data_IF_682424939310
#
_entry.id   IF_682424939310
#
_cell.length_a   1.000
_cell.length_b   1.000
_cell.length_c   1.000
_cell.angle_alpha   90.00
_cell.angle_beta   90.00
_cell.angle_gamma   90.00
#
_symmetry.space_group_name_H-M   'P 1'
#
loop_
_entity.id
_entity.type
_entity.pdbx_description
1 polymer ?
#
# COMPACT_ATOMS: atom_id res chain seq x y z
N UNK A 1 2.37 18.52 -36.65
CA UNK A 1 0.95 18.65 -37.08
C UNK A 1 -0.04 18.38 -35.99
N UNK A 2 -0.87 18.88 -35.77
CA UNK A 2 -1.65 19.20 -34.61
C UNK A 2 -2.24 17.67 -34.27
N UNK A 3 -2.08 16.85 -35.28
CA UNK A 3 -2.45 15.16 -34.84
C UNK A 3 -1.18 14.91 -34.61
N UNK A 4 -1.43 14.15 -33.55
CA UNK A 4 0.04 13.35 -33.07
C UNK A 4 0.51 12.50 -33.72
N UNK A 5 1.77 11.20 -33.62
CA UNK A 5 2.33 10.60 -34.52
C UNK A 5 1.22 9.49 -34.41
N UNK A 6 1.18 8.74 -35.47
CA UNK A 6 0.62 7.87 -36.04
C UNK A 6 1.32 6.64 -35.72
N UNK A 7 0.18 5.38 -35.19
CA UNK A 7 0.63 4.00 -35.17
C UNK A 7 1.21 3.58 -36.34
N UNK A 8 2.68 3.24 -35.99
CA UNK A 8 3.34 1.98 -36.66
C UNK A 8 2.95 0.91 -37.14
N UNK A 9 3.40 0.26 -38.34
CA UNK A 9 2.63 -1.32 -38.49
C UNK A 9 3.20 -2.06 -37.56
N UNK A 10 4.16 -2.13 -36.83
CA UNK A 10 4.07 -2.89 -35.22
C UNK A 10 3.06 -2.73 -34.70
N UNK A 11 2.56 -1.67 -34.15
CA UNK A 11 1.64 -0.84 -33.24
C UNK A 11 -0.13 -1.41 -33.86
N UNK A 12 -0.24 -1.17 -35.22
CA UNK A 12 -1.30 -2.33 -35.86
C UNK A 12 -1.72 -3.33 -35.83
N UNK A 13 0.17 -3.99 -36.02
CA UNK A 13 -0.49 -5.16 -35.29
C UNK A 13 -0.85 -5.87 -34.13
N UNK A 14 -0.01 -4.85 -33.12
CA UNK A 14 0.06 -5.21 -32.00
C UNK A 14 -2.02 -5.58 -31.29
N UNK A 15 -1.73 -4.49 -31.80
CA UNK A 15 -3.95 -4.26 -31.81
C UNK A 15 -4.79 -4.94 -32.28
N UNK A 16 -4.42 -5.24 -33.20
CA UNK A 16 -4.82 -6.97 -33.87
C UNK A 16 -5.27 -7.82 -32.91
N UNK A 17 -3.69 -8.14 -32.54
CA UNK A 17 -3.58 -9.29 -31.49
C UNK A 17 -4.07 -9.09 -30.24
N UNK A 18 -4.24 -7.61 -29.52
CA UNK A 18 -4.44 -7.68 -28.42
C UNK A 18 -6.20 -6.91 -28.07
N UNK A 19 -6.90 -7.61 -28.01
CA UNK A 19 -8.35 -6.77 -27.70
C UNK A 19 -8.52 -6.56 -26.80
N UNK A 20 -7.94 -6.52 -25.55
CA UNK A 20 -8.30 -6.09 -24.46
C UNK A 20 -6.95 -5.97 -23.72
N UNK A 21 -6.53 -4.49 -23.27
CA UNK A 21 -5.22 -4.16 -22.43
C UNK A 21 -5.32 -4.18 -20.89
N UNK A 22 -4.58 -4.93 -20.05
CA UNK A 22 -4.94 -4.62 -18.74
C UNK A 22 -3.63 -4.01 -17.97
N UNK A 23 -4.04 -2.79 -17.36
CA UNK A 23 -2.89 -1.89 -16.51
C UNK A 23 -3.18 -1.74 -14.73
N UNK A 24 -2.39 -2.73 -14.14
CA UNK A 24 -1.66 -2.73 -12.55
C UNK A 24 -1.35 -1.75 -12.64
N UNK A 25 -1.35 -1.08 -11.22
CA UNK A 25 -0.70 -0.17 -10.68
C UNK A 25 -0.42 1.24 -11.80
N UNK A 26 -1.33 1.63 -11.98
CA UNK A 26 -1.68 2.65 -13.00
C UNK A 26 -1.25 3.84 -12.53
N UNK A 27 -1.29 4.16 -11.38
CA UNK A 27 -0.64 5.15 -10.56
C UNK A 27 1.19 5.60 -10.65
N UNK A 28 1.45 4.37 -11.03
CA UNK A 28 3.53 5.17 -11.22
C UNK A 28 3.66 4.97 -12.82
N UNK A 29 3.14 5.05 -13.70
CA UNK A 29 3.39 5.36 -14.98
C UNK A 29 3.97 6.51 -15.86
N UNK A 30 4.62 6.94 -16.24
CA UNK A 30 5.31 7.66 -17.10
C UNK A 30 4.36 8.55 -18.74
N UNK A 31 4.33 9.24 -19.01
CA UNK A 31 3.63 9.99 -19.91
C UNK A 31 4.50 9.36 -20.87
N UNK A 32 5.94 8.58 -21.25
CA UNK A 32 6.33 7.43 -22.40
C UNK A 32 5.13 6.45 -22.66
N UNK A 33 4.70 5.51 -21.45
CA UNK A 33 4.14 4.38 -21.52
C UNK A 33 2.67 4.56 -21.34
N UNK A 34 2.54 5.85 -20.81
CA UNK A 34 0.70 6.42 -21.82
C UNK A 34 0.49 6.64 -22.88
N UNK A 35 2.11 7.01 -23.78
CA UNK A 35 1.92 7.30 -25.00
C UNK A 35 1.85 5.97 -25.57
N UNK A 36 2.25 4.55 -25.54
CA UNK A 36 2.40 3.46 -25.68
C UNK A 36 1.57 3.07 -25.32
N UNK A 37 0.97 2.96 -24.07
CA UNK A 37 -0.81 2.57 -23.81
C UNK A 37 -1.55 2.91 -25.16
N UNK A 38 -1.68 4.15 -25.60
CA UNK A 38 -2.73 5.37 -26.12
C UNK A 38 -1.89 4.63 -28.05
N UNK A 39 -0.81 4.53 -28.21
CA UNK A 39 -0.99 3.75 -29.80
C UNK A 39 -0.96 2.59 -29.60
N UNK A 40 -0.94 1.77 -28.80
CA UNK A 40 -1.63 0.09 -29.05
C UNK A 40 -3.35 -0.04 -28.43
N UNK A 41 -3.79 1.04 -28.06
CA UNK A 41 -5.40 0.80 -27.81
C UNK A 41 -5.67 1.60 -28.95
N UNK A 42 -7.14 1.57 -30.19
CA UNK A 42 -7.89 1.73 -30.35
C UNK A 42 -8.89 2.95 -30.05
N UNK A 43 -8.83 2.52 -28.35
CA UNK A 43 -10.15 2.94 -27.47
C UNK A 43 -11.02 1.85 -27.13
N UNK A 44 -11.07 2.35 -26.02
CA UNK A 44 -12.81 1.26 -25.30
C UNK A 44 -12.07 0.09 -25.10
N UNK A 45 -10.78 -0.33 -25.10
CA UNK A 45 -10.21 -1.42 -24.61
C UNK A 45 -9.26 -1.65 -23.60
N UNK A 46 -9.04 -0.73 -22.66
CA UNK A 46 -7.74 -0.17 -21.73
C UNK A 46 -8.72 -0.42 -20.48
N UNK A 47 -8.52 -1.74 -19.69
CA UNK A 47 -9.04 -1.55 -18.59
C UNK A 47 -7.72 -1.26 -17.42
N UNK A 48 -7.62 -0.05 -16.57
CA UNK A 48 -6.76 1.00 -15.77
C UNK A 48 -7.22 0.91 -14.48
N UNK A 49 -6.04 0.03 -13.50
CA UNK A 49 -6.73 -0.17 -12.12
C UNK A 49 -5.12 0.01 -11.38
N UNK A 50 -5.48 0.90 -10.46
CA UNK A 50 -4.73 1.56 -9.21
C UNK A 50 -5.27 2.38 -8.35
N UNK A 51 -4.08 2.99 -7.21
CA UNK A 51 -4.32 4.01 -6.12
C UNK A 51 -3.76 5.28 -6.11
N UNK A 52 -3.83 6.43 -6.76
CA UNK A 52 -3.20 7.46 -6.43
C UNK A 52 -2.58 7.83 -5.31
N UNK A 53 -3.34 6.97 -4.44
CA UNK A 53 -2.46 7.55 -3.19
C UNK A 53 -1.57 6.38 -2.45
N UNK A 54 -1.59 5.80 -3.48
CA UNK A 54 -0.20 4.34 -3.11
C UNK A 54 0.59 5.13 -4.36
N UNK A 55 0.89 6.03 -4.70
CA UNK A 55 2.41 6.33 -6.15
C UNK A 55 3.05 7.19 -5.27
N UNK A 56 4.03 6.03 -5.21
CA UNK A 56 5.77 6.26 -4.12
C UNK A 56 6.42 6.42 -5.07
N UNK A 57 7.10 5.86 -6.47
CA UNK A 57 7.43 6.06 -6.88
C UNK A 57 8.18 7.40 -8.41
N UNK A 58 7.75 8.25 -7.71
CA UNK A 58 8.45 9.90 -8.26
C UNK A 58 9.62 9.74 -8.66
N UNK A 59 10.44 9.28 -7.89
CA UNK A 59 11.80 8.93 -8.06
C UNK A 59 12.54 8.50 -8.94
N UNK A 60 11.28 7.64 -10.44
CA UNK A 60 11.69 7.12 -10.84
C UNK A 60 10.83 7.50 -11.89
N UNK A 61 10.48 8.52 -12.00
CA UNK A 61 9.38 9.32 -13.12
C UNK A 61 8.26 8.92 -12.87
N UNK A 62 7.58 8.16 -12.32
CA UNK A 62 6.30 7.97 -12.11
C UNK A 62 5.77 9.55 -11.96
N UNK A 63 4.17 9.51 -12.76
CA UNK A 63 3.29 11.00 -12.69
C UNK A 63 1.67 10.47 -12.19
N UNK A 64 1.59 10.74 -11.01
CA UNK A 64 0.07 10.18 -10.79
C UNK A 64 -0.91 11.00 -11.56
N UNK A 65 -0.47 12.43 -11.75
CA UNK A 65 -1.13 13.48 -12.37
C UNK A 65 -1.82 12.55 -13.73
N UNK A 66 -1.32 11.68 -14.25
CA UNK A 66 -1.80 10.96 -15.49
C UNK A 66 -2.94 10.56 -15.15
N UNK A 67 -3.07 9.46 -13.77
CA UNK A 67 -4.50 8.99 -13.52
C UNK A 67 -5.25 9.85 -12.68
N UNK A 68 -5.01 11.10 -12.29
CA UNK A 68 -6.07 12.16 -11.95
C UNK A 68 -6.90 12.47 -13.45
N UNK A 69 -6.25 12.76 -14.24
CA UNK A 69 -6.68 13.35 -15.33
C UNK A 69 -7.52 12.18 -15.73
N UNK A 70 -7.16 11.29 -15.81
CA UNK A 70 -7.99 9.89 -16.32
C UNK A 70 -9.36 9.92 -15.59
N UNK A 71 -9.20 9.73 -13.92
CA UNK A 71 -9.87 9.98 -13.13
C UNK A 71 -11.34 10.95 -12.68
N UNK A 72 -10.27 12.30 -13.64
CA UNK A 72 -11.39 13.39 -13.85
C UNK A 72 -12.36 13.34 -15.12
N UNK A 73 -11.80 12.61 -16.04
CA UNK A 73 -12.32 12.59 -17.24
C UNK A 73 -13.86 11.53 -17.36
N UNK A 74 -13.14 10.12 -16.99
CA UNK A 74 -14.31 9.08 -16.87
C UNK A 74 -15.41 9.48 -15.82
N UNK A 75 -16.60 9.10 -16.70
CA UNK A 75 -17.81 8.98 -15.67
C UNK A 75 -17.85 7.74 -14.77
N UNK A 76 -17.87 8.74 -13.27
CA UNK A 76 -18.71 7.84 -12.22
C UNK A 76 -19.55 6.83 -12.34
N UNK A 77 -19.85 5.63 -12.16
CA UNK A 77 -20.74 4.71 -12.70
C UNK A 77 -20.34 3.30 -11.77
N UNK A 78 -21.68 2.59 -11.52
CA UNK A 78 -21.45 1.08 -11.36
C UNK A 78 -20.93 0.33 -12.45
N UNK A 79 -20.76 -1.06 -12.00
CA UNK A 79 -20.79 -1.93 -13.49
C UNK A 79 -22.19 -2.46 -13.96
N UNK A 80 -23.35 -2.14 -13.40
CA UNK A 80 -24.62 -2.05 -13.94
C UNK A 80 -24.49 -0.66 -14.98
N UNK A 81 -23.92 0.42 -14.92
CA UNK A 81 -24.25 1.54 -15.63
C UNK A 81 -22.82 1.33 -17.02
N UNK A 82 -22.33 0.67 -16.94
CA UNK A 82 -22.04 0.39 -18.46
C UNK A 82 -22.53 -0.45 -19.88
N UNK A 83 -23.40 -0.42 -19.34
CA UNK A 83 -24.89 -0.29 -20.56
C UNK A 83 -25.39 0.91 -21.63
N UNK A 84 -24.37 2.14 -20.99
CA UNK A 84 -24.37 2.95 -22.01
C UNK A 84 -23.74 3.01 -22.97
N UNK A 85 -23.31 3.10 -23.89
CA UNK A 85 -22.48 2.52 -25.23
C UNK A 85 -21.48 4.39 -25.26
N UNK A 86 -22.65 5.36 -25.12
CA UNK A 86 -22.12 6.64 -24.47
C UNK A 86 -21.16 7.27 -24.30
N UNK A 87 -19.85 6.18 -23.32
CA UNK A 87 -19.17 6.98 -22.41
C UNK A 87 -17.79 6.96 -23.44
N UNK A 88 -17.27 8.17 -24.30
CA UNK A 88 -16.29 8.68 -24.76
C UNK A 88 -15.18 8.76 -23.97
N UNK A 89 -15.45 9.06 -22.59
CA UNK A 89 -14.14 9.19 -21.62
C UNK A 89 -13.98 7.87 -20.70
N UNK A 90 -14.73 6.67 -21.17
CA UNK A 90 -14.72 5.39 -19.89
C UNK A 90 -15.55 5.53 -18.85
N UNK A 91 -15.28 3.70 -18.11
CA UNK A 91 -15.69 4.67 -16.86
C UNK A 91 -15.13 4.08 -15.88
N UNK A 92 -15.63 5.10 -15.01
CA UNK A 92 -14.91 4.77 -13.49
C UNK A 92 -15.70 4.16 -12.48
N UNK A 93 -14.77 3.06 -11.61
CA UNK A 93 -15.23 2.52 -10.35
C UNK A 93 -14.90 2.62 -9.75
N UNK A 94 -15.24 2.91 -8.40
CA UNK A 94 -14.36 3.64 -6.74
C UNK A 94 -14.86 2.12 -6.17
N UNK A 95 -13.65 1.36 -5.85
CA UNK A 95 -13.80 0.33 -4.64
C UNK A 95 -13.27 0.70 -3.23
N UNK A 96 -13.67 0.79 -2.39
CA UNK A 96 -13.89 1.06 -1.24
C UNK A 96 -13.60 0.59 -0.20
N UNK A 97 -14.39 -0.86 -0.35
CA UNK A 97 -14.41 -1.96 0.33
C UNK A 97 -12.81 -2.68 0.54
N UNK A 98 -12.34 -2.76 1.68
CA UNK A 98 -10.82 -3.42 2.20
C UNK A 98 -11.82 -4.90 2.85
N UNK A 99 -10.99 -6.15 2.50
CA UNK A 99 -11.28 -7.84 2.57
C UNK A 99 -9.69 -8.04 3.03
N UNK A 100 -8.45 -6.85 3.22
CA UNK A 100 -7.49 -7.27 3.67
C UNK A 100 -7.45 -6.82 5.10
N UNK A 101 -7.47 -5.95 6.30
CA UNK A 101 -7.34 -5.56 7.14
C UNK A 101 -8.23 -5.33 8.45
N UNK A 102 -8.50 -5.46 9.55
CA UNK A 102 -9.02 -5.43 10.41
C UNK A 102 -9.66 -4.11 10.95
N UNK A 103 -10.66 -3.84 11.00
CA UNK A 103 -11.33 -2.41 11.71
C UNK A 103 -10.73 -1.67 12.05
N UNK A 104 -10.14 -2.34 12.99
CA UNK A 104 -9.44 -0.94 13.90
C UNK A 104 -7.92 -0.22 13.22
N UNK A 105 -7.50 -1.07 12.11
CA UNK A 105 -6.41 -0.66 11.37
C UNK A 105 -6.53 0.20 10.36
N UNK A 106 -8.26 0.08 9.36
CA UNK A 106 -8.62 1.22 8.95
C UNK A 106 -9.31 2.37 9.40
N UNK A 107 -9.79 2.49 10.74
CA UNK A 107 -10.31 3.46 11.55
C UNK A 107 -8.87 4.22 11.59
N UNK A 108 -8.06 3.78 12.55
CA UNK A 108 -6.49 4.44 12.78
C UNK A 108 -5.92 5.08 11.42
N UNK A 109 -5.62 4.30 10.12
CA UNK A 109 -5.68 5.23 8.69
C UNK A 109 -6.52 6.10 8.35
N UNK A 110 -7.62 6.18 8.07
CA UNK A 110 -8.62 6.68 7.79
C UNK A 110 -8.59 8.25 8.48
N UNK A 111 -8.57 8.10 10.31
CA UNK A 111 -8.15 9.49 11.26
C UNK A 111 -7.04 9.97 10.75
N UNK A 112 -5.93 9.72 10.33
CA UNK A 112 -4.21 10.47 10.40
C UNK A 112 -4.85 10.50 8.59
N UNK A 113 -5.33 9.87 7.65
CA UNK A 113 -4.69 10.90 6.51
C UNK A 113 -6.21 11.60 6.08
N UNK A 114 -7.24 11.80 6.87
CA UNK A 114 -8.28 13.01 6.50
C UNK A 114 -7.37 13.83 7.50
N UNK A 115 -6.66 14.37 8.02
CA UNK A 115 -6.25 15.21 8.44
C UNK A 115 -4.65 15.46 7.60
N UNK A 116 -3.90 14.73 6.97
CA UNK A 116 -2.57 15.14 6.52
C UNK A 116 -2.61 14.84 4.77
N UNK A 117 -3.81 14.21 4.24
CA UNK A 117 -3.97 14.26 2.91
C UNK A 117 -5.39 15.13 2.05
N UNK A 118 -4.33 16.19 1.97
CA UNK A 118 -5.36 17.07 1.77
C UNK A 118 -5.07 17.83 0.42
N UNK A 119 -5.74 18.56 -0.27
CA UNK A 119 -5.55 18.58 -1.68
C UNK A 119 -4.46 19.73 -2.26
N UNK A 120 -4.15 20.80 -0.68
CA UNK A 120 -3.04 21.64 -1.03
C UNK A 120 -1.82 20.81 -0.38
N UNK A 121 -2.24 19.56 -0.19
CA UNK A 121 -0.29 19.02 0.28
C UNK A 121 -0.11 17.90 -1.01
N UNK A 122 -0.80 17.04 -0.77
CA UNK A 122 -1.09 15.70 -2.21
C UNK A 122 -1.78 16.01 -3.51
N UNK A 123 -2.46 17.23 -3.68
CA UNK A 123 -3.40 16.95 -4.69
C UNK A 123 -4.89 16.05 -4.66
N UNK A 124 -4.61 15.68 -3.64
CA UNK A 124 -5.98 14.76 -3.44
C UNK A 124 -6.64 15.21 -2.19
N UNK A 125 -7.99 15.10 -2.56
CA UNK A 125 -8.81 15.12 -1.21
C UNK A 125 -8.83 13.71 -0.37
N UNK A 126 -8.95 13.20 1.03
CA UNK A 126 -9.22 12.44 1.61
C UNK A 126 -10.38 12.60 2.09
N UNK A 127 -11.27 12.46 1.06
CA UNK A 127 -12.78 12.28 1.58
C UNK A 127 -13.66 10.98 1.74
N UNK A 128 -14.68 11.44 2.21
CA UNK A 128 -15.78 9.86 2.52
C UNK A 128 -15.58 8.68 1.15
N UNK A 129 -15.44 9.42 -0.01
CA UNK A 129 -15.30 8.21 -1.32
C UNK A 129 -13.64 7.48 -0.87
N UNK A 130 -12.88 7.96 -0.71
CA UNK A 130 -11.86 7.86 -0.52
C UNK A 130 -11.45 6.92 0.83
N UNK A 131 -12.05 7.16 2.20
CA UNK A 131 -12.06 6.48 3.13
C UNK A 131 -11.93 4.75 2.99
N UNK A 132 -11.26 4.10 3.67
CA UNK A 132 -10.93 2.67 3.87
C UNK A 132 -12.69 2.29 4.15
N UNK A 133 -13.69 1.31 3.53
CA UNK A 133 -14.38 0.53 4.62
C UNK A 133 -14.40 -0.55 4.89
N UNK A 134 -14.55 -1.13 5.94
CA UNK A 134 -14.45 -2.60 6.52
C UNK A 134 -15.20 -3.43 5.53
N UNK A 135 -14.76 -4.71 5.07
CA UNK A 135 -15.66 -5.55 4.72
C UNK A 135 -16.70 -6.25 5.66
N UNK A 136 -18.01 -6.59 5.33
CA UNK A 136 -18.64 -7.30 6.16
C UNK A 136 -18.20 -8.49 6.90
N UNK A 137 -17.95 -8.39 8.16
CA UNK A 137 -17.61 -9.53 9.25
C UNK A 137 -17.62 -10.89 8.76
N UNK A 138 -16.28 -11.68 8.39
CA UNK A 138 -16.42 -12.99 8.04
C UNK A 138 -16.07 -13.73 9.23
N UNK A 139 -16.29 -13.32 10.22
CA UNK A 139 -15.16 -14.03 11.51
C UNK A 139 -13.74 -14.28 11.32
N UNK A 140 -13.26 -14.32 10.31
CA UNK A 140 -12.00 -14.51 9.50
C UNK A 140 -10.87 -13.43 10.06
N UNK A 141 -10.83 -12.26 10.94
CA UNK A 141 -10.20 -11.34 11.60
C UNK A 141 -10.01 -12.12 12.21
N UNK A 142 -8.40 -11.51 12.83
CA UNK A 142 -7.40 -12.06 14.57
C UNK A 142 -8.47 -11.63 15.53
N UNK A 143 -9.11 -12.39 16.18
CA UNK A 143 -9.53 -12.36 17.55
C UNK A 143 -9.39 -11.17 17.93
N UNK A 144 -10.07 -10.29 18.13
CA UNK A 144 -9.61 -8.89 18.91
C UNK A 144 -9.32 -9.01 20.31
N UNK A 145 -8.09 -8.54 20.37
CA UNK A 145 -7.45 -8.33 21.85
C UNK A 145 -7.56 -7.22 22.27
N UNK A 146 -8.60 -6.29 21.70
CA UNK A 146 -8.63 -4.61 22.09
C UNK A 146 -7.57 -3.65 21.81
N UNK A 147 -6.40 -3.90 21.04
CA UNK A 147 -5.59 -3.02 21.03
C UNK A 147 -4.45 -3.55 19.73
N UNK A 148 -5.34 -2.97 18.32
CA UNK A 148 -4.39 -3.15 16.87
C UNK A 148 -3.53 -2.31 16.31
N UNK A 149 -3.66 -1.28 16.85
CA UNK A 149 -2.25 -0.39 16.79
C UNK A 149 -1.72 0.14 18.37
N UNK A 150 0.19 0.38 18.23
CA UNK A 150 0.63 0.96 19.36
C UNK A 150 1.62 1.79 18.74
N UNK A 151 1.81 2.61 19.94
CA UNK A 151 2.59 4.06 19.29
C UNK A 151 3.42 4.20 20.67
N UNK A 152 4.76 4.01 20.05
CA UNK A 152 6.16 3.93 21.01
C UNK A 152 7.10 4.86 20.92
N UNK A 153 6.89 5.87 21.80
CA UNK A 153 7.84 7.03 21.75
C UNK A 153 9.00 6.52 23.04
N UNK A 154 10.45 6.89 22.04
CA UNK A 154 11.65 6.79 22.26
C UNK A 154 12.46 8.03 22.28
N UNK A 155 13.10 8.48 23.57
CA UNK A 155 13.95 9.39 23.82
C UNK A 155 15.20 9.48 23.51
N UNK A 156 15.46 10.32 22.33
CA UNK A 156 16.96 10.36 21.40
C UNK A 156 17.74 10.84 22.26
N UNK A 157 17.85 10.18 23.77
CA UNK A 157 18.74 10.27 24.97
C UNK A 157 20.41 9.79 23.91
N UNK A 158 21.39 10.64 23.57
CA UNK A 158 22.24 10.14 23.18
C UNK A 158 23.11 9.57 24.37
N UNK A 159 23.33 8.08 23.93
CA UNK A 159 24.28 7.10 24.26
C UNK A 159 24.14 6.81 25.53
N UNK A 160 23.26 6.23 26.08
CA UNK A 160 23.93 5.21 27.59
C UNK A 160 25.28 4.43 27.95
N UNK A 161 26.29 4.96 27.96
CA UNK A 161 27.63 4.02 28.35
C UNK A 161 26.92 2.99 29.39
N UNK A 162 27.00 1.57 28.89
CA UNK A 162 26.53 0.68 29.32
C UNK A 162 27.70 0.10 30.24
N UNK A 163 27.55 -0.06 31.71
CA UNK A 163 28.84 0.01 32.71
C UNK A 163 29.46 -1.18 32.03
N UNK A 164 29.38 -2.18 31.00
CA UNK A 164 30.07 -3.75 30.79
C UNK A 164 30.88 -3.56 29.99
N UNK A 165 31.02 -2.66 29.16
CA UNK A 165 31.86 -2.80 27.67
C UNK A 165 32.45 -1.76 27.17
N UNK A 166 31.99 -0.33 27.66
CA UNK A 166 32.51 1.02 26.92
C UNK A 166 32.13 1.34 25.37
N UNK A 167 31.11 0.30 25.54
CA UNK A 167 30.09 0.35 23.91
C UNK A 167 29.32 1.99 24.12
N UNK A 168 29.25 2.72 23.22
CA UNK A 168 28.10 3.59 22.99
C UNK A 168 26.90 2.43 22.21
N UNK A 169 25.46 3.00 23.52
CA UNK A 169 24.47 1.97 22.42
C UNK A 169 23.85 3.41 22.09
N UNK A 170 23.33 3.37 20.47
CA UNK A 170 23.38 4.32 19.87
C UNK A 170 21.27 4.18 19.86
N UNK A 171 20.44 5.26 19.44
CA UNK A 171 19.40 5.33 19.47
C UNK A 171 18.47 4.38 18.64
N UNK A 172 19.18 4.15 17.89
CA UNK A 172 18.67 3.46 16.42
C UNK A 172 18.52 1.42 17.51
N UNK A 173 19.78 1.26 18.19
CA UNK A 173 20.22 -0.06 18.73
C UNK A 173 19.04 -0.17 20.15
N UNK A 174 18.29 0.86 20.45
CA UNK A 174 17.17 1.06 21.45
C UNK A 174 16.45 0.88 20.83
N UNK A 175 15.87 1.49 19.31
CA UNK A 175 14.50 0.96 18.77
C UNK A 175 14.94 -0.33 18.90
N UNK A 176 15.48 -0.49 17.71
CA UNK A 176 15.44 -2.26 17.19
C UNK A 176 15.51 -3.08 18.56
N UNK A 177 16.17 -3.06 19.62
CA UNK A 177 15.94 -3.87 20.49
C UNK A 177 14.81 -3.73 21.39
N UNK A 178 13.74 -2.94 21.22
CA UNK A 178 12.27 -2.35 21.57
C UNK A 178 11.63 -2.95 20.44
N UNK A 179 11.77 -2.99 19.17
CA UNK A 179 11.04 -3.87 18.46
C UNK A 179 11.51 -5.77 18.94
N UNK A 180 12.59 -5.96 18.73
CA UNK A 180 12.52 -7.34 18.82
C UNK A 180 12.13 -7.74 20.05
N UNK A 181 12.39 -7.08 21.24
CA UNK A 181 11.64 -7.16 22.31
C UNK A 181 10.31 -7.43 22.43
N UNK A 182 9.27 -6.16 21.74
CA UNK A 182 7.68 -6.46 21.36
C UNK A 182 7.23 -7.58 20.31
N UNK A 183 8.37 -8.31 19.46
CA UNK A 183 8.06 -9.54 18.61
C UNK A 183 8.21 -10.24 19.19
N UNK A 184 9.25 -10.97 20.14
CA UNK A 184 9.39 -11.98 21.36
C UNK A 184 8.27 -12.47 22.23
N UNK A 185 7.76 -10.99 23.07
CA UNK A 185 6.25 -11.09 23.26
C UNK A 185 5.14 -11.02 22.77
N UNK A 186 5.06 -11.10 21.31
CA UNK A 186 3.67 -11.20 20.30
C UNK A 186 3.68 -12.54 19.94
N UNK A 187 5.23 -13.45 19.81
CA UNK A 187 5.11 -15.22 19.39
C UNK A 187 5.13 -15.87 20.74
N UNK A 188 5.28 -15.44 21.70
CA UNK A 188 5.26 -16.26 23.39
C UNK A 188 7.01 -16.53 23.95
N UNK A 189 7.80 -15.84 22.75
CA UNK A 189 9.07 -16.43 22.82
C UNK A 189 9.76 -16.53 24.52
N UNK A 190 9.25 -15.46 25.51
CA UNK A 190 9.76 -15.83 26.77
C UNK A 190 8.62 -16.44 27.74
N UNK A 191 7.46 -15.71 27.14
CA UNK A 191 5.90 -16.93 28.16
C UNK A 191 5.60 -17.95 27.90
N UNK A 192 6.10 -18.68 27.03
CA UNK A 192 5.40 -19.44 25.90
C UNK A 192 3.88 -19.63 25.97
N UNK A 193 3.80 -18.12 25.68
CA UNK A 193 1.92 -18.21 25.21
C UNK A 193 1.87 -16.55 24.36
N UNK A 194 1.76 -17.17 22.82
CA UNK A 194 1.48 -16.22 21.73
C UNK A 194 0.25 -15.38 22.04
N UNK A 195 0.09 -14.38 21.61
CA UNK A 195 -0.81 -12.87 22.54
C UNK A 195 -1.65 -12.92 21.59
N UNK A 196 -1.89 -13.18 20.21
CA UNK A 196 -3.02 -13.44 19.35
C UNK A 196 -3.23 -14.58 18.30
N UNK A 197 -4.03 -14.76 17.72
CA UNK A 197 -4.07 -16.01 17.06
C UNK A 197 -4.65 -15.23 15.64
N UNK A 198 -3.60 -15.72 14.72
CA UNK A 198 -4.09 -15.66 12.85
C UNK A 198 -4.92 -16.12 12.56
N UNK A 199 -5.60 -15.98 11.82
CA UNK A 199 -6.91 -16.95 10.93
C UNK A 199 -5.98 -17.32 9.71
N UNK A 200 -5.68 -18.26 9.65
CA UNK A 200 -5.20 -19.40 8.06
C UNK A 200 -6.32 -20.17 7.27
N UNK A 201 -6.20 -19.06 6.25
CA UNK A 201 -7.10 -19.35 4.69
C UNK A 201 -7.22 -20.34 4.27
N UNK A 202 -5.64 -21.10 4.52
CA UNK A 202 -5.32 -22.26 3.53
C UNK A 202 -6.15 -23.52 4.51
N UNK A 203 -5.81 -23.11 6.04
CA UNK A 203 -6.52 -24.50 6.83
C UNK A 203 -7.50 -24.07 7.33
N UNK A 204 -8.16 -22.86 7.13
CA UNK A 204 -9.60 -22.95 7.99
C UNK A 204 -9.65 -22.88 8.89
N UNK A 205 -8.67 -22.55 9.90
CA UNK A 205 -8.57 -22.49 11.26
C UNK A 205 -7.65 -21.38 12.03
N UNK A 206 -7.62 -20.95 13.07
CA UNK A 206 -7.00 -20.20 13.75
C UNK A 206 -5.70 -21.01 14.11
N UNK A 207 -4.53 -20.18 13.96
CA UNK A 207 -3.05 -20.54 14.77
C UNK A 207 -2.46 -19.29 15.56
N UNK A 208 -1.69 -19.87 16.11
CA UNK A 208 -0.42 -19.14 16.64
C UNK A 208 0.64 -18.07 15.44
N UNK A 209 0.35 -16.88 16.26
CA UNK A 209 1.43 -16.16 15.75
C UNK A 209 2.66 -16.23 15.58
N UNK A 210 3.34 -16.26 14.55
CA UNK A 210 4.82 -17.11 14.34
C UNK A 210 5.61 -15.63 13.86
N UNK A 211 6.92 -15.89 13.73
CA UNK A 211 8.29 -14.87 13.24
C UNK A 211 7.83 -14.58 12.19
N UNK A 212 7.36 -15.51 11.02
CA UNK A 212 7.02 -15.51 9.47
C UNK A 212 5.99 -14.18 9.32
N UNK A 213 4.64 -13.97 10.57
CA UNK A 213 4.04 -13.30 9.91
C UNK A 213 4.35 -11.63 10.66
N UNK A 214 5.20 -11.33 10.98
CA UNK A 214 6.02 -10.19 11.40
C UNK A 214 6.54 -9.78 10.33
N UNK A 215 6.39 -8.13 9.92
CA UNK A 215 7.52 -7.71 8.71
C UNK A 215 7.19 -6.04 9.48
N UNK A 216 8.85 -5.69 9.44
CA UNK A 216 9.49 -4.79 10.04
C UNK A 216 9.34 -3.59 8.86
N UNK A 217 8.83 -2.57 8.37
CA UNK A 217 8.66 -1.72 6.92
C UNK A 217 9.68 -0.51 7.60
N UNK A 218 10.67 -0.29 6.74
CA UNK A 218 11.61 1.22 6.58
C UNK A 218 11.58 1.72 5.69
N UNK A 219 11.78 3.01 5.77
CA UNK A 219 11.49 3.99 4.64
C UNK A 219 12.92 4.47 3.67
N UNK A 220 14.36 3.70 4.57
CA UNK A 220 15.74 3.26 4.02
C UNK A 220 16.52 2.94 4.79
N UNK A 221 16.80 1.29 4.25
CA UNK A 221 17.61 0.44 4.78
C UNK A 221 18.95 0.78 4.86
N UNK A 222 19.78 2.00 4.19
CA UNK A 222 20.81 2.62 3.71
C UNK A 222 21.11 3.12 5.26
N UNK A 223 22.40 2.25 5.67
CA UNK A 223 23.00 2.68 6.93
C UNK A 223 22.19 2.27 8.41
N UNK A 224 20.81 1.38 8.01
CA UNK A 224 20.44 1.39 9.28
C UNK A 224 19.85 -0.29 9.15
N UNK A 225 19.96 -1.20 8.30
CA UNK A 225 19.81 -2.67 7.85
C UNK A 225 20.78 -3.12 8.97
N UNK A 226 22.16 -3.39 9.31
CA UNK A 226 23.05 -4.11 9.81
C UNK A 226 22.54 -3.99 11.20
N UNK A 227 22.42 -2.94 11.69
CA UNK A 227 22.29 -2.39 13.71
C UNK A 227 21.04 -3.38 14.16
N UNK A 228 19.55 -3.33 13.24
CA UNK A 228 18.67 -4.12 12.94
C UNK A 228 18.93 -5.69 12.92
N UNK A 229 19.43 -6.03 12.06
CA UNK A 229 19.84 -7.17 12.08
C UNK A 229 20.17 -7.67 13.16
N UNK A 230 21.47 -7.48 12.98
CA UNK A 230 22.25 -7.72 14.60
C UNK A 230 21.50 -7.99 15.83
N UNK A 231 20.72 -6.74 15.89
CA UNK A 231 20.30 -6.92 17.34
C UNK A 231 18.88 -7.68 17.26
N UNK A 232 18.43 -7.81 16.03
CA UNK A 232 17.18 -9.39 16.02
C UNK A 232 17.45 -10.44 15.85
N UNK A 233 18.91 -10.63 15.57
CA UNK A 233 19.25 -11.84 15.56
C UNK A 233 19.92 -12.67 16.81
N UNK A 234 20.27 -11.50 17.83
CA UNK A 234 20.76 -11.76 18.71
C UNK A 234 19.98 -11.91 19.79
N UNK A 235 18.85 -11.13 19.58
CA UNK A 235 16.91 -11.32 20.42
C UNK A 235 16.69 -12.69 20.30
#
# INVERSE_FOLDING_TARGET
TEDGPLPSETALALRQRYKYIFVDEYQDINSVQQRILRMLSPGGNILEVGDVKQSIYAFRGAQPDIFLEQLKLARRGGLASAEAEDAPNGLRVDLNVNFRSAKGILDFVNRIFSRIMTPSFTKIDYDESAQLKPAQDTGHGARDTGHVIEFHILDEDEGRETPDEGRVVTSRQCQAAMIARRIRQMVGADTGRPEFQIYDKQQDTFRDVQYRDIVVLMRSLAKKANDYVEVLRLA
#
